data_IF_652160855407
#
_entry.id   IF_652160855407
#
_cell.length_a   1.000
_cell.length_b   1.000
_cell.length_c   1.000
_cell.angle_alpha   90.00
_cell.angle_beta   90.00
_cell.angle_gamma   90.00
#
_symmetry.space_group_name_H-M   'P 1'
#
loop_
_entity.id
_entity.type
_entity.pdbx_description
1 polymer ?
#
# COMPACT_ATOMS: atom_id res chain seq x y z
N UNK A 1 15.57 -8.35 11.35
CA UNK A 1 14.62 -6.83 10.89
C UNK A 1 12.88 -7.50 11.33
N UNK A 2 12.60 -6.48 12.23
CA UNK A 2 11.61 -6.38 12.76
C UNK A 2 10.48 -5.21 12.56
N UNK A 3 9.51 -5.57 12.21
CA UNK A 3 8.10 -4.86 11.92
C UNK A 3 7.88 -3.97 12.75
N UNK A 4 7.62 -2.83 12.84
CA UNK A 4 6.96 -2.09 13.91
C UNK A 4 5.98 -2.19 15.27
N UNK A 5 5.22 -3.60 14.64
CA UNK A 5 4.58 -4.21 15.77
C UNK A 5 5.26 -4.69 16.90
N UNK A 6 4.86 -6.27 17.50
CA UNK A 6 5.24 -6.98 18.55
C UNK A 6 6.51 -7.57 18.62
N UNK A 7 7.03 -7.74 17.10
CA UNK A 7 8.63 -7.55 16.78
C UNK A 7 9.58 -6.95 17.21
N UNK A 8 9.28 -5.80 17.14
CA UNK A 8 10.15 -4.30 17.59
C UNK A 8 10.42 -4.26 18.89
N UNK A 9 8.72 -4.87 19.74
CA UNK A 9 8.74 -4.91 21.70
C UNK A 9 9.61 -6.11 22.21
N UNK A 10 9.84 -6.90 21.46
CA UNK A 10 10.23 -8.56 21.48
C UNK A 10 12.21 -7.90 21.24
N UNK A 11 12.69 -7.51 20.40
CA UNK A 11 13.67 -6.76 20.29
C UNK A 11 14.42 -5.67 21.11
N UNK A 12 13.46 -4.62 21.77
CA UNK A 12 13.68 -3.51 22.54
C UNK A 12 13.64 -4.57 24.16
N UNK A 13 12.99 -5.42 24.36
CA UNK A 13 13.17 -5.80 25.69
C UNK A 13 14.52 -6.91 25.54
N UNK A 14 14.52 -7.68 24.67
CA UNK A 14 16.13 -8.50 24.16
C UNK A 14 17.32 -7.94 24.65
N UNK A 15 17.50 -6.74 23.90
CA UNK A 15 18.42 -5.69 23.53
C UNK A 15 18.72 -5.03 25.30
N UNK A 16 17.74 -5.03 25.72
CA UNK A 16 17.96 -4.37 26.70
C UNK A 16 18.17 -5.60 28.04
N UNK A 17 17.73 -6.92 27.88
CA UNK A 17 18.46 -7.74 29.05
C UNK A 17 19.79 -8.43 28.57
N UNK A 18 20.02 -8.30 27.10
CA UNK A 18 21.46 -8.83 26.73
C UNK A 18 22.77 -7.78 26.72
N UNK A 19 21.95 -6.30 26.66
CA UNK A 19 23.12 -5.19 27.01
C UNK A 19 23.86 -4.80 25.53
N UNK A 20 22.49 -5.33 24.83
CA UNK A 20 23.11 -4.60 23.37
C UNK A 20 21.97 -4.18 22.18
N UNK A 21 22.27 -3.62 21.36
CA UNK A 21 20.76 -2.38 20.60
C UNK A 21 20.50 -3.34 19.97
N UNK A 22 18.74 -2.50 19.03
CA UNK A 22 17.99 -3.04 18.44
C UNK A 22 18.06 -2.18 17.39
N UNK A 23 17.49 -2.15 15.46
CA UNK A 23 16.77 -1.71 14.62
C UNK A 23 15.54 -2.29 14.65
N UNK A 24 14.60 -1.02 14.23
CA UNK A 24 13.67 -1.40 13.10
C UNK A 24 12.95 -0.62 11.89
N UNK A 25 12.25 -1.84 11.13
CA UNK A 25 12.06 -1.17 10.03
C UNK A 25 10.39 -0.98 10.70
N UNK A 26 9.54 0.84 10.15
CA UNK A 26 8.06 0.66 10.05
C UNK A 26 7.75 0.93 8.42
N UNK A 27 6.42 0.31 8.77
CA UNK A 27 5.64 0.14 7.13
C UNK A 27 4.58 1.66 7.62
N UNK A 28 3.65 1.59 6.39
CA UNK A 28 2.25 2.98 6.13
C UNK A 28 1.54 2.28 7.61
N UNK A 29 1.23 1.02 8.04
CA UNK A 29 0.53 0.41 9.13
C UNK A 29 0.89 0.15 9.66
N UNK A 30 2.42 0.07 10.48
CA UNK A 30 2.79 0.56 11.33
C UNK A 30 2.91 1.74 12.18
N UNK A 31 2.70 2.58 11.03
CA UNK A 31 2.34 4.32 11.68
C UNK A 31 0.93 4.83 11.93
N UNK A 32 0.27 4.25 10.52
CA UNK A 32 -1.00 5.19 10.28
C UNK A 32 -1.96 3.83 11.15
N UNK A 33 -1.91 2.96 11.51
CA UNK A 33 -3.30 2.24 12.15
C UNK A 33 -2.43 1.86 13.54
N UNK A 34 -1.20 1.21 13.66
CA UNK A 34 -0.93 0.66 15.09
C UNK A 34 0.49 1.52 15.77
N UNK A 35 0.82 2.59 16.17
CA UNK A 35 1.57 3.48 16.60
C UNK A 35 1.75 3.29 18.14
N UNK A 36 1.47 2.01 18.71
CA UNK A 36 1.56 1.49 20.22
C UNK A 36 2.98 1.93 20.51
N UNK A 37 3.15 2.85 21.19
CA UNK A 37 4.57 2.86 21.70
C UNK A 37 5.31 3.23 20.90
N UNK A 38 5.14 3.63 20.00
CA UNK A 38 6.01 3.89 18.83
C UNK A 38 7.46 5.00 19.46
N UNK A 39 6.83 6.46 19.98
CA UNK A 39 7.81 6.86 20.23
C UNK A 39 8.63 6.29 21.49
N UNK A 40 8.14 5.17 22.41
CA UNK A 40 9.41 4.27 23.47
C UNK A 40 10.07 3.84 22.31
N UNK A 41 9.54 2.90 21.67
CA UNK A 41 10.40 2.11 20.35
C UNK A 41 11.50 2.93 19.42
N UNK A 42 11.21 4.27 19.52
CA UNK A 42 11.85 4.85 18.66
C UNK A 42 13.34 5.96 19.27
N UNK A 43 12.92 5.89 20.70
CA UNK A 43 13.69 6.77 21.53
C UNK A 43 14.78 5.46 21.95
N UNK A 44 14.39 4.24 21.97
CA UNK A 44 15.20 2.98 22.45
C UNK A 44 16.21 2.38 21.01
N UNK A 45 15.43 2.28 19.96
CA UNK A 45 16.44 1.73 18.51
C UNK A 45 17.35 2.71 17.92
N UNK A 46 18.64 2.38 18.07
CA UNK A 46 19.41 3.03 17.40
C UNK A 46 19.16 3.30 15.99
N UNK A 47 18.89 2.74 15.19
CA UNK A 47 18.23 3.22 13.76
C UNK A 47 16.74 3.08 13.58
N UNK A 48 16.40 3.48 12.49
CA UNK A 48 15.21 2.80 12.30
C UNK A 48 14.94 3.22 10.69
N UNK A 49 14.28 2.36 9.66
CA UNK A 49 14.30 2.20 8.49
C UNK A 49 12.71 2.41 8.07
N UNK A 50 12.40 3.22 7.60
CA UNK A 50 10.75 3.28 6.83
C UNK A 50 10.98 3.71 5.16
N UNK A 51 9.34 2.92 4.63
CA UNK A 51 9.55 2.48 2.96
C UNK A 51 9.11 3.68 2.51
N UNK A 52 9.12 5.39 2.97
CA UNK A 52 8.92 6.36 2.46
C UNK A 52 8.98 7.46 3.02
N UNK A 53 9.25 8.98 2.19
CA UNK A 53 9.21 10.11 2.57
C UNK A 53 7.79 10.51 3.36
N UNK A 54 6.82 10.07 2.80
CA UNK A 54 5.94 10.22 3.74
C UNK A 54 5.74 9.75 5.01
N UNK A 55 6.02 8.62 5.39
CA UNK A 55 6.20 8.06 6.68
C UNK A 55 7.56 8.52 7.34
N UNK A 56 8.58 9.26 7.01
CA UNK A 56 9.59 9.88 7.66
C UNK A 56 9.15 10.85 8.07
N UNK A 57 8.42 11.95 7.17
CA UNK A 57 8.15 13.16 7.63
C UNK A 57 6.77 13.09 9.20
N UNK A 58 6.03 12.13 8.62
CA UNK A 58 5.06 11.40 9.70
C UNK A 58 5.80 11.10 10.73
N UNK A 59 7.00 10.28 11.13
CA UNK A 59 7.23 10.00 12.19
C UNK A 59 7.72 11.40 13.01
N UNK A 60 8.65 12.21 12.07
CA UNK A 60 9.52 13.60 12.37
C UNK A 60 8.17 14.23 13.02
N UNK A 61 7.50 14.63 12.70
CA UNK A 61 6.13 15.63 12.72
C UNK A 61 5.57 15.37 14.22
N UNK A 62 5.06 13.65 14.17
CA UNK A 62 4.51 13.33 15.18
C UNK A 62 5.19 12.85 16.55
N UNK A 63 7.06 12.43 16.69
CA UNK A 63 7.73 12.41 17.77
C UNK A 63 8.79 13.33 17.27
N UNK A 64 8.53 14.71 17.94
CA UNK A 64 9.36 15.86 17.92
C UNK A 64 10.88 15.30 18.97
N UNK A 65 10.92 14.35 19.71
CA UNK A 65 12.09 14.36 20.37
C UNK A 65 13.14 13.31 19.77
N UNK A 66 13.31 13.04 18.48
CA UNK A 66 13.39 11.75 17.88
C UNK A 66 14.44 12.70 16.76
N UNK A 67 15.50 12.35 17.15
CA UNK A 67 16.25 12.62 15.80
C UNK A 67 16.64 12.36 14.55
N UNK A 68 16.60 13.71 13.63
CA UNK A 68 15.77 12.89 12.00
C UNK A 68 17.45 12.14 11.50
N UNK A 69 18.33 12.10 11.91
CA UNK A 69 19.66 10.99 11.38
C UNK A 69 19.06 9.56 11.98
N UNK A 70 18.32 9.47 13.01
CA UNK A 70 17.83 8.32 13.25
C UNK A 70 17.21 7.56 12.49
N UNK A 71 15.76 8.25 11.76
CA UNK A 71 15.28 7.78 10.24
C UNK A 71 15.70 8.21 8.96
N UNK A 72 15.77 6.45 8.67
CA UNK A 72 15.85 6.91 6.96
C UNK A 72 15.20 6.02 6.08
N UNK A 73 15.02 6.73 4.89
CA UNK A 73 13.92 6.15 4.05
C UNK A 73 14.79 5.12 2.97
N UNK A 74 14.24 3.91 3.40
CA UNK A 74 14.72 3.04 1.91
C UNK A 74 13.37 2.14 1.34
N UNK A 75 13.37 2.77 0.48
CA UNK A 75 11.90 2.08 -0.27
C UNK A 75 12.43 0.40 -0.75
N UNK A 76 11.07 -0.11 -0.84
CA UNK A 76 10.95 -1.27 -1.27
C UNK A 76 11.24 -1.53 -2.63
N UNK A 77 12.35 -2.24 -2.94
CA UNK A 77 12.67 -2.95 -4.25
C UNK A 77 11.66 -3.68 -4.91
N UNK A 78 11.73 -4.22 -6.00
CA UNK A 78 10.83 -5.23 -6.79
C UNK A 78 11.90 -5.95 -7.30
N UNK A 79 11.84 -7.59 -6.94
CA UNK A 79 12.73 -7.86 -7.77
C UNK A 79 12.94 -8.06 -9.22
N UNK A 80 13.68 -7.84 -10.41
CA UNK A 80 14.13 -8.01 -11.42
C UNK A 80 14.79 -8.83 -12.08
N UNK A 81 14.15 -9.97 -11.56
CA UNK A 81 14.83 -11.74 -12.18
C UNK A 81 14.55 -11.86 -13.54
N UNK A 82 13.60 -11.23 -14.07
CA UNK A 82 13.49 -11.54 -15.20
C UNK A 82 13.64 -9.74 -16.26
N UNK A 83 14.47 -10.34 -17.19
CA UNK A 83 14.35 -8.56 -17.80
C UNK A 83 13.19 -8.22 -18.11
N UNK A 84 12.79 -7.05 -17.88
CA UNK A 84 11.51 -5.73 -17.87
C UNK A 84 11.25 -6.65 -19.53
N UNK A 85 10.93 -7.38 -20.05
CA UNK A 85 10.40 -7.72 -21.56
C UNK A 85 9.74 -6.63 -22.11
N UNK A 86 9.76 -5.64 -23.17
CA UNK A 86 9.48 -4.63 -23.36
C UNK A 86 7.71 -4.90 -23.63
N UNK A 87 7.01 -4.82 -22.69
CA UNK A 87 5.78 -5.37 -22.81
C UNK A 87 4.86 -4.79 -23.96
N UNK A 88 4.61 -6.15 -25.08
CA UNK A 88 3.41 -5.86 -26.23
C UNK A 88 2.90 -4.92 -25.45
N UNK A 89 2.86 -3.58 -25.82
CA UNK A 89 1.62 -2.68 -25.33
C UNK A 89 0.43 -2.89 -25.54
N UNK A 90 -0.55 -3.33 -24.17
CA UNK A 90 -1.56 -4.02 -23.74
C UNK A 90 -2.43 -3.03 -24.99
N UNK A 91 -2.94 -3.76 -25.89
CA UNK A 91 -4.08 -2.74 -26.48
C UNK A 91 -5.64 -2.85 -26.07
N UNK A 92 -5.81 -2.18 -25.40
CA UNK A 92 -7.29 -2.46 -25.04
C UNK A 92 -8.18 -1.90 -26.36
N UNK A 93 -9.44 -2.21 -26.72
CA UNK A 93 -10.28 -2.36 -28.10
C UNK A 93 -9.89 -0.82 -28.67
N UNK A 94 -9.84 -0.92 -29.88
CA UNK A 94 -9.82 0.24 -30.35
C UNK A 94 -10.23 1.60 -30.28
N UNK A 95 -9.76 2.80 -29.80
CA UNK A 95 -10.39 3.78 -29.47
C UNK A 95 -10.69 4.04 -27.91
N UNK A 96 -10.55 2.68 -26.90
CA UNK A 96 -10.44 2.62 -25.53
C UNK A 96 -9.33 2.95 -24.74
N UNK A 97 -9.54 4.22 -23.62
CA UNK A 97 -8.93 3.75 -22.71
C UNK A 97 -8.59 3.12 -21.73
N UNK A 98 -7.70 1.76 -21.56
CA UNK A 98 -7.87 0.94 -20.47
C UNK A 98 -7.00 1.55 -19.45
N UNK A 99 -8.00 1.00 -18.31
CA UNK A 99 -7.40 1.22 -17.04
C UNK A 99 -6.94 0.18 -16.35
N UNK A 100 -6.53 0.01 -15.50
CA UNK A 100 -5.94 -1.05 -14.73
C UNK A 100 -5.46 -0.80 -12.92
N UNK A 101 -6.36 -1.27 -12.23
CA UNK A 101 -5.97 -1.70 -10.99
C UNK A 101 -5.76 -2.80 -10.30
N UNK A 102 -4.28 -3.29 -9.67
CA UNK A 102 -3.74 -4.18 -9.06
C UNK A 102 -3.60 -4.03 -7.76
N UNK A 103 -4.60 -5.57 -7.01
CA UNK A 103 -4.01 -5.48 -5.40
C UNK A 103 -5.65 -6.25 -4.89
N UNK A 104 -5.17 -6.50 -3.69
CA UNK A 104 -6.59 -7.48 -2.97
C UNK A 104 -7.80 -6.34 -2.46
N UNK A 105 -9.09 -7.10 -2.95
CA UNK A 105 -10.19 -6.99 -3.28
C UNK A 105 -10.77 -6.20 -1.23
N UNK A 106 -10.00 -5.53 -0.85
CA UNK A 106 -10.31 -4.94 0.26
C UNK A 106 -9.80 -3.00 1.18
N UNK A 107 -10.87 -3.07 1.81
CA UNK A 107 -10.84 -1.53 2.13
C UNK A 107 -10.21 -0.87 1.80
N UNK A 108 -9.23 -0.78 2.21
CA UNK A 108 -7.93 -0.10 2.04
C UNK A 108 -7.42 0.17 0.79
N UNK A 109 -7.89 -0.62 -0.34
CA UNK A 109 -7.69 -0.77 -1.42
C UNK A 109 -8.69 0.69 -2.73
N UNK A 110 -10.05 0.80 -1.55
CA UNK A 110 -10.89 1.39 -2.10
C UNK A 110 -11.26 1.49 -3.41
N UNK A 111 -11.28 0.01 -4.27
CA UNK A 111 -12.03 -0.04 -5.23
C UNK A 111 -12.93 0.65 -5.67
N UNK A 112 -14.30 0.85 -4.91
CA UNK A 112 -15.35 1.55 -4.76
C UNK A 112 -15.16 2.99 -5.37
N UNK A 113 -14.39 3.57 -5.14
CA UNK A 113 -13.99 5.32 -5.50
C UNK A 113 -13.56 4.96 -7.07
N UNK A 114 -12.94 4.11 -7.24
CA UNK A 114 -12.04 3.59 -8.63
C UNK A 114 -13.49 3.56 -9.73
N UNK A 115 -14.39 2.90 -9.08
CA UNK A 115 -15.82 2.36 -9.54
C UNK A 115 -16.83 3.83 -9.99
N UNK A 116 -16.65 4.34 -9.01
CA UNK A 116 -17.46 5.95 -8.70
C UNK A 116 -16.61 6.15 -9.83
N UNK A 117 -15.46 6.87 -9.96
CA UNK A 117 -14.75 7.25 -10.80
C UNK A 117 -15.14 6.53 -12.65
N UNK A 118 -15.22 5.58 -12.59
CA UNK A 118 -15.33 5.01 -13.66
C UNK A 118 -16.70 5.49 -14.16
N UNK A 119 -17.84 5.76 -13.82
CA UNK A 119 -19.55 5.98 -13.64
C UNK A 119 -19.14 7.44 -14.20
N UNK A 120 -18.46 8.40 -13.70
CA UNK A 120 -17.95 10.06 -14.04
C UNK A 120 -17.38 9.84 -15.79
N UNK A 121 -16.80 8.41 -15.94
CA UNK A 121 -15.89 8.72 -17.31
C UNK A 121 -17.25 8.42 -18.11
N UNK A 122 -18.13 7.40 -17.78
CA UNK A 122 -19.23 6.76 -18.47
C UNK A 122 -20.17 7.94 -19.27
N UNK A 123 -20.20 8.87 -18.14
CA UNK A 123 -20.81 10.00 -17.91
C UNK A 123 -20.89 11.37 -19.11
N UNK A 124 -19.37 11.54 -19.15
CA UNK A 124 -18.75 11.91 -19.96
C UNK A 124 -18.60 11.42 -21.60
N UNK A 125 -19.36 10.32 -21.86
CA UNK A 125 -19.31 9.59 -22.85
C UNK A 125 -17.83 8.97 -23.21
N UNK A 126 -17.00 8.98 -22.36
CA UNK A 126 -15.40 8.54 -22.69
C UNK A 126 -15.83 7.17 -23.15
N UNK A 127 -14.88 6.46 -23.78
CA UNK A 127 -14.89 4.60 -24.09
C UNK A 127 -13.47 4.00 -23.31
N UNK A 128 -13.85 3.83 -22.23
CA UNK A 128 -12.86 2.90 -21.09
C UNK A 128 -13.05 1.66 -21.26
N UNK A 129 -11.98 1.02 -20.62
CA UNK A 129 -12.52 -0.63 -19.84
C UNK A 129 -11.06 -0.49 -18.96
N UNK A 130 -11.96 -0.87 -17.52
CA UNK A 130 -11.56 -1.37 -16.27
C UNK A 130 -10.92 -2.34 -16.04
N UNK A 131 -10.14 -3.31 -15.81
CA UNK A 131 -9.18 -4.19 -15.37
C UNK A 131 -8.78 -3.94 -13.85
N UNK A 132 -9.49 -4.72 -13.12
CA UNK A 132 -9.57 -4.62 -11.93
C UNK A 132 -8.81 -6.44 -11.35
N UNK A 133 -7.73 -6.49 -10.83
CA UNK A 133 -6.67 -7.59 -10.50
C UNK A 133 -7.01 -7.54 -9.56
N UNK A 134 -7.14 -8.73 -8.55
CA UNK A 134 -6.80 -9.26 -7.26
C UNK A 134 -8.44 -9.93 -6.70
N UNK A 135 -8.28 -10.17 -5.85
CA UNK A 135 -9.41 -10.82 -4.69
C UNK A 135 -8.95 -10.84 -3.62
N UNK A 136 -10.56 -10.57 -3.19
CA UNK A 136 -10.71 -10.31 -1.44
C UNK A 136 -12.18 -10.15 -0.68
N UNK A 137 -12.25 -9.76 0.61
CA UNK A 137 -13.75 -9.38 1.02
C UNK A 137 -15.00 -8.49 0.08
N UNK A 138 -14.26 -7.85 -0.16
CA UNK A 138 -15.01 -6.52 -0.98
C UNK A 138 -15.88 -7.36 -2.16
N UNK A 139 -15.50 -8.41 -2.68
CA UNK A 139 -15.61 -8.80 -4.37
C UNK A 139 -17.39 -8.26 -4.16
N UNK A 140 -17.90 -8.99 -3.41
CA UNK A 140 -19.18 -9.29 -3.81
C UNK A 140 -19.84 -7.61 -3.46
N UNK A 141 -19.25 -6.88 -2.94
CA UNK A 141 -19.63 -5.47 -2.77
C UNK A 141 -19.43 -4.56 -4.22
N UNK A 142 -18.21 -4.71 -4.45
CA UNK A 142 -17.72 -4.01 -5.97
C UNK A 142 -18.61 -4.59 -7.35
N UNK A 143 -19.15 -5.90 -7.07
CA UNK A 143 -19.68 -6.75 -8.36
C UNK A 143 -21.16 -6.55 -8.35
N UNK A 144 -21.88 -6.17 -7.11
CA UNK A 144 -22.88 -5.18 -6.50
C UNK A 144 -22.67 -3.77 -7.00
N UNK A 145 -22.27 -2.84 -6.77
CA UNK A 145 -21.61 -1.81 -6.71
C UNK A 145 -21.35 -1.33 -8.59
N UNK A 146 -20.79 -2.19 -9.11
CA UNK A 146 -20.56 -2.47 -10.52
C UNK A 146 -21.82 -2.19 -11.95
N UNK A 147 -22.92 -3.16 -10.91
CA UNK A 147 -23.99 -3.37 -11.69
C UNK A 147 -24.54 -1.59 -11.18
N UNK A 148 -25.04 -1.67 -10.03
CA UNK A 148 -26.00 -0.40 -9.55
C UNK A 148 -25.46 0.83 -10.66
N UNK A 149 -24.16 0.73 -10.97
CA UNK A 149 -23.56 1.86 -11.69
C UNK A 149 -23.38 1.76 -13.06
N UNK A 150 -24.19 0.69 -13.78
CA UNK A 150 -24.47 0.38 -14.90
C UNK A 150 -22.78 -0.28 -15.64
N UNK A 151 -22.07 -0.54 -14.98
CA UNK A 151 -20.64 -0.43 -15.62
C UNK A 151 -20.18 -1.80 -15.55
N UNK A 152 -21.13 -2.92 -16.33
CA UNK A 152 -20.92 -3.90 -16.52
C UNK A 152 -20.31 -4.44 -18.02
N UNK A 153 -20.11 -3.61 -18.60
CA UNK A 153 -19.68 -3.76 -20.12
C UNK A 153 -17.88 -3.06 -20.12
N UNK A 154 -17.93 -2.43 -18.74
CA UNK A 154 -16.59 -1.46 -18.86
C UNK A 154 -15.63 -1.46 -17.71
N UNK A 155 -16.39 -2.48 -16.77
CA UNK A 155 -15.67 -2.67 -15.74
C UNK A 155 -15.35 -4.65 -15.81
N UNK A 156 -14.10 -4.53 -15.67
CA UNK A 156 -14.06 -6.60 -15.45
C UNK A 156 -13.16 -6.68 -13.68
N UNK A 157 -14.10 -7.65 -13.09
CA UNK A 157 -12.79 -8.48 -12.06
C UNK A 157 -12.10 -9.35 -12.75
N UNK A 158 -11.05 -9.80 -12.85
CA UNK A 158 -10.10 -10.54 -13.23
C UNK A 158 -9.64 -11.91 -12.65
N UNK A 159 -10.07 -11.76 -11.25
CA UNK A 159 -9.90 -12.37 -9.76
C UNK A 159 -8.32 -12.37 -9.60
N UNK A 160 -7.50 -13.08 -8.94
CA UNK A 160 -6.44 -13.68 -8.58
C UNK A 160 -5.41 -14.06 -9.86
N UNK A 161 -4.16 -13.22 -10.13
CA UNK A 161 -3.76 -13.78 -11.45
C UNK A 161 -2.15 -13.43 -10.71
#
# INVERSE_FOLDING_TARGET
MHHGYFGSWVAMVAARLLGITFSMTLHGSDLLQHGAYLDIKLANCSFCFTVSEYNRRFILERYPGIPTDKISVQHMGVGTAQPLIPAKQAQGPEGCLLLLAVGRLHAVKDHAFLLRSCALLKQRSLRFLCLIAGEGPERKSLEQLIAELGLKSEVKLLGHV
#
